data_IF_322426349436
#
_entry.id   IF_322426349436
#
_cell.length_a   1.000
_cell.length_b   1.000
_cell.length_c   1.000
_cell.angle_alpha   90.00
_cell.angle_beta   90.00
_cell.angle_gamma   90.00
#
_symmetry.space_group_name_H-M   'P 1'
#
loop_
_entity.id
_entity.type
_entity.pdbx_description
1 polymer ?
#
# COMPACT_ATOMS: atom_id res chain seq x y z
N UNK A 1 -25.34 24.73 33.23
CA UNK A 1 -25.04 25.34 32.08
C UNK A 1 -24.25 24.41 31.03
N UNK A 2 -24.69 23.86 29.88
CA UNK A 2 -24.49 23.05 28.69
C UNK A 2 -23.18 23.90 28.50
N UNK A 3 -21.93 23.04 28.32
CA UNK A 3 -20.80 24.11 27.13
C UNK A 3 -20.70 23.11 26.11
N UNK A 4 -20.28 23.36 24.87
CA UNK A 4 -20.09 22.75 23.85
C UNK A 4 -18.41 22.55 23.41
N UNK A 5 -18.24 21.29 23.30
CA UNK A 5 -17.05 20.73 23.13
C UNK A 5 -16.32 21.28 22.33
N UNK A 6 -14.74 22.03 22.82
CA UNK A 6 -13.82 22.50 21.30
C UNK A 6 -13.88 22.23 19.59
N UNK A 7 -13.93 20.62 19.84
CA UNK A 7 -13.54 19.71 18.90
C UNK A 7 -14.64 19.39 18.28
N UNK A 8 -15.60 19.06 18.98
CA UNK A 8 -17.04 18.40 17.92
C UNK A 8 -18.32 19.27 18.18
N UNK A 9 -18.06 20.18 19.01
CA UNK A 9 -19.32 21.19 19.15
C UNK A 9 -20.68 20.30 19.94
N UNK A 10 -20.13 19.28 20.23
CA UNK A 10 -21.29 18.37 21.16
C UNK A 10 -21.51 18.98 22.38
N UNK A 11 -22.70 19.24 22.99
CA UNK A 11 -22.98 19.75 24.56
C UNK A 11 -22.99 18.59 25.53
N UNK A 12 -21.81 19.25 26.88
CA UNK A 12 -21.54 18.42 27.60
C UNK A 12 -21.72 19.27 29.02
N UNK A 13 -21.97 18.45 30.05
CA UNK A 13 -22.52 19.21 30.96
C UNK A 13 -21.13 19.41 31.96
N UNK A 14 -21.26 20.27 32.26
CA UNK A 14 -20.40 21.10 33.56
C UNK A 14 -21.03 20.50 34.59
N UNK A 15 -20.48 19.10 34.78
CA UNK A 15 -20.55 18.88 36.37
C UNK A 15 -20.81 19.35 37.58
N UNK A 16 -22.03 19.37 37.97
CA UNK A 16 -22.44 20.11 39.17
C UNK A 16 -22.25 18.41 40.44
N UNK A 17 -21.20 19.13 41.07
CA UNK A 17 -20.60 18.60 42.31
C UNK A 17 -20.72 17.07 42.53
N UNK A 18 -21.30 15.84 41.79
CA UNK A 18 -21.00 14.93 42.41
C UNK A 18 -19.73 13.71 42.11
N UNK A 19 -19.03 14.34 41.28
CA UNK A 19 -17.08 13.79 40.72
C UNK A 19 -16.66 14.93 40.68
N UNK A 20 -15.56 15.59 41.02
CA UNK A 20 -14.54 16.21 40.54
C UNK A 20 -13.38 15.71 39.37
N UNK A 21 -14.23 14.59 38.76
CA UNK A 21 -13.51 13.83 37.45
C UNK A 21 -13.95 13.82 36.88
N UNK A 22 -15.60 14.09 36.53
CA UNK A 22 -16.50 14.10 35.57
C UNK A 22 -15.78 15.15 34.61
N UNK A 23 -15.10 16.09 34.49
CA UNK A 23 -14.86 16.98 33.34
C UNK A 23 -13.66 16.46 32.69
N UNK A 24 -13.03 15.82 33.70
CA UNK A 24 -11.69 14.91 32.70
C UNK A 24 -12.04 13.91 32.05
N UNK A 25 -13.27 13.03 32.24
CA UNK A 25 -14.04 11.97 31.87
C UNK A 25 -14.14 11.94 30.64
N UNK A 26 -15.29 13.52 30.81
CA UNK A 26 -15.96 13.79 29.48
C UNK A 26 -14.85 14.69 28.78
N UNK A 27 -13.97 15.05 28.89
CA UNK A 27 -12.81 15.69 27.85
C UNK A 27 -12.34 14.76 27.27
N UNK A 28 -11.84 13.48 27.91
CA UNK A 28 -11.71 11.95 27.17
C UNK A 28 -12.82 11.81 26.29
N UNK A 29 -13.69 11.67 26.56
CA UNK A 29 -14.80 11.09 26.08
C UNK A 29 -14.86 11.58 24.97
N UNK A 30 -15.09 13.17 24.22
CA UNK A 30 -15.29 14.05 23.79
C UNK A 30 -14.17 13.62 23.07
N UNK A 31 -12.55 13.83 22.74
CA UNK A 31 -11.51 13.62 22.36
C UNK A 31 -11.84 11.98 21.72
N UNK A 32 -11.93 10.96 22.23
CA UNK A 32 -12.57 9.83 21.55
C UNK A 32 -13.73 9.93 20.33
N UNK A 33 -14.60 10.66 20.72
CA UNK A 33 -15.95 10.80 19.93
C UNK A 33 -15.33 11.73 18.68
N UNK A 34 -14.55 12.71 19.02
CA UNK A 34 -13.85 13.99 18.12
C UNK A 34 -12.88 12.88 17.21
N UNK A 35 -12.20 11.88 17.28
CA UNK A 35 -11.40 10.79 17.04
C UNK A 35 -11.93 10.21 15.94
N UNK A 36 -13.55 9.60 16.60
CA UNK A 36 -14.40 8.51 15.74
C UNK A 36 -15.07 9.25 14.69
N UNK A 37 -15.18 10.42 14.69
CA UNK A 37 -15.75 11.60 13.52
C UNK A 37 -14.80 11.40 12.50
N UNK A 38 -15.17 11.00 11.37
CA UNK A 38 -14.11 11.04 9.71
C UNK A 38 -14.13 12.75 9.42
N UNK A 39 -13.13 13.82 9.78
CA UNK A 39 -13.21 15.08 9.44
C UNK A 39 -13.05 15.11 7.63
N UNK A 40 -12.52 16.42 7.37
CA UNK A 40 -12.22 16.16 5.98
C UNK A 40 -11.25 17.34 5.68
N UNK A 41 -10.47 17.51 4.89
CA UNK A 41 -9.53 17.85 4.52
C UNK A 41 -9.05 17.87 3.07
N UNK A 42 -8.92 19.49 2.30
CA UNK A 42 -9.39 19.16 0.98
C UNK A 42 -8.20 19.07 0.10
N UNK A 43 -6.72 18.94 0.74
CA UNK A 43 -5.52 18.06 0.09
C UNK A 43 -4.49 17.83 1.48
N UNK A 44 -3.36 16.88 0.95
CA UNK A 44 -2.32 16.93 2.33
C UNK A 44 -1.77 18.22 3.06
N UNK A 45 -1.66 18.99 2.45
CA UNK A 45 -0.94 20.34 2.93
C UNK A 45 -2.19 20.92 4.07
N UNK A 46 -3.27 20.51 3.19
CA UNK A 46 -4.43 20.75 4.27
C UNK A 46 -4.86 20.25 5.75
N UNK A 47 -4.28 18.73 5.58
CA UNK A 47 -4.60 18.31 6.42
C UNK A 47 -3.18 18.41 7.71
N UNK A 48 -1.89 17.95 7.04
CA UNK A 48 -0.58 18.51 7.83
C UNK A 48 -0.76 19.99 8.61
N UNK A 49 -0.85 20.81 7.98
CA UNK A 49 -1.55 22.92 8.64
C UNK A 49 -2.62 22.84 9.17
N UNK A 50 -3.42 21.45 9.66
CA UNK A 50 -4.48 21.67 10.25
C UNK A 50 -4.42 21.03 11.68
N UNK A 51 -3.67 19.96 11.30
CA UNK A 51 -3.04 18.93 12.60
C UNK A 51 -1.44 18.60 12.98
N UNK A 52 -1.15 19.91 12.83
CA UNK A 52 0.76 19.62 13.00
C UNK A 52 0.96 19.81 14.40
N UNK A 53 0.15 19.39 15.56
CA UNK A 53 0.05 19.72 16.61
C UNK A 53 -0.48 17.82 17.22
N UNK A 54 -0.65 17.60 16.91
CA UNK A 54 -0.94 16.25 17.48
C UNK A 54 -0.26 15.28 18.25
N UNK A 55 -0.52 14.88 19.28
CA UNK A 55 0.11 14.24 20.60
C UNK A 55 0.61 12.80 20.18
N UNK A 56 1.01 11.66 20.90
CA UNK A 56 0.75 10.26 21.25
C UNK A 56 -0.43 10.17 21.48
N UNK A 57 -1.61 10.92 22.33
CA UNK A 57 -2.41 10.67 22.74
C UNK A 57 -3.49 10.67 21.87
N UNK A 58 -3.71 11.48 20.76
CA UNK A 58 -4.24 12.12 20.01
C UNK A 58 -4.69 10.58 18.66
N UNK A 59 -6.06 10.71 18.70
CA UNK A 59 -6.66 10.30 17.57
C UNK A 59 -7.35 10.92 16.37
N UNK A 60 -7.27 10.82 15.11
CA UNK A 60 -7.63 11.55 14.21
C UNK A 60 -8.08 10.70 13.29
N UNK A 61 -9.03 10.79 12.30
CA UNK A 61 -9.43 10.13 11.01
C UNK A 61 -10.00 11.22 10.14
N UNK A 62 -9.67 11.43 9.02
CA UNK A 62 -9.64 12.58 8.51
C UNK A 62 -9.31 12.45 7.12
N UNK A 63 -10.89 12.46 6.27
CA UNK A 63 -10.93 11.94 4.79
C UNK A 63 -10.26 12.69 3.81
N UNK A 64 -9.60 12.62 2.83
CA UNK A 64 -8.66 13.44 1.40
C UNK A 64 -9.40 12.86 0.61
N UNK A 65 -10.96 13.53 -0.32
CA UNK A 65 -11.40 13.45 -1.52
C UNK A 65 -10.74 13.30 -2.72
N UNK A 66 -9.52 14.32 -2.80
CA UNK A 66 -9.17 14.66 -3.80
C UNK A 66 -7.98 13.52 -4.02
N UNK A 67 -7.59 12.53 -3.03
CA UNK A 67 -6.58 11.65 -2.86
C UNK A 67 -7.26 10.44 -2.75
N UNK A 68 -8.55 9.99 -2.23
CA UNK A 68 -9.55 8.68 -2.80
C UNK A 68 -8.83 8.44 -1.38
N UNK A 69 -8.68 9.23 -0.16
CA UNK A 69 -7.92 8.40 0.81
C UNK A 69 -8.79 9.00 2.49
N UNK A 70 -8.28 8.05 3.39
CA UNK A 70 -8.94 8.47 4.63
C UNK A 70 -7.44 8.29 4.96
N UNK A 71 -7.11 9.39 6.46
CA UNK A 71 -5.86 9.24 7.19
C UNK A 71 -6.24 9.09 8.24
N UNK A 72 -5.26 8.39 9.24
CA UNK A 72 -5.56 7.71 10.79
C UNK A 72 -4.34 8.14 11.34
N UNK A 73 -4.46 9.38 12.05
CA UNK A 73 -3.56 9.38 13.34
C UNK A 73 -3.16 8.28 14.49
N UNK A 74 -2.24 7.53 14.45
CA UNK A 74 -2.01 6.76 15.45
C UNK A 74 -1.08 6.77 16.42
N UNK A 75 -0.91 8.08 17.18
CA UNK A 75 -0.38 8.24 18.00
C UNK A 75 1.28 8.90 17.17
N UNK A 76 1.87 8.51 16.53
CA UNK A 76 2.97 8.97 15.85
C UNK A 76 2.83 8.93 14.46
N UNK A 77 2.34 8.21 13.27
CA UNK A 77 2.46 9.20 12.11
C UNK A 77 0.95 8.66 11.69
N UNK A 78 0.66 9.39 10.37
CA UNK A 78 -0.58 9.06 9.50
C UNK A 78 -0.20 8.25 8.64
N UNK A 79 -1.30 6.98 9.12
CA UNK A 79 -1.96 6.25 8.47
C UNK A 79 -2.53 6.32 6.70
N UNK A 80 -2.48 6.06 5.97
CA UNK A 80 -3.05 5.66 5.30
C UNK A 80 -3.99 4.64 4.53
N UNK A 81 -4.97 5.03 4.29
CA UNK A 81 -6.37 4.08 3.44
C UNK A 81 -7.08 4.56 2.50
N UNK A 82 -6.40 3.59 1.19
CA UNK A 82 -6.98 4.10 -0.40
C UNK A 82 -8.57 3.77 -0.19
N UNK A 83 -9.33 4.56 -0.75
CA UNK A 83 -10.67 4.53 -0.61
C UNK A 83 -11.37 3.23 -1.71
N UNK A 84 -10.15 3.22 -2.94
CA UNK A 84 -10.29 2.31 -4.15
C UNK A 84 -8.88 2.24 -4.45
N UNK A 85 -9.02 0.83 -5.01
CA UNK A 85 -7.46 0.43 -5.39
C UNK A 85 -6.97 0.88 -6.89
N UNK A 86 -5.15 1.12 -6.47
CA UNK A 86 -4.81 2.42 -7.01
C UNK A 86 -4.01 1.42 -8.38
N UNK A 87 -4.11 1.67 -9.41
CA UNK A 87 -3.18 1.14 -10.62
C UNK A 87 -2.01 1.81 -11.49
N UNK A 88 -0.96 0.97 -10.60
CA UNK A 88 -0.02 1.81 -12.07
C UNK A 88 0.16 0.83 -13.27
N UNK A 89 0.81 1.49 -14.50
CA UNK A 89 1.02 0.96 -15.72
C UNK A 89 2.42 0.89 -15.77
N UNK A 90 2.89 -0.04 -16.03
CA UNK A 90 4.21 0.21 -16.88
C UNK A 90 4.32 1.51 -18.36
N UNK A 91 5.34 2.31 -17.90
CA UNK A 91 5.31 3.05 -18.50
C UNK A 91 6.66 4.01 -18.90
N UNK A 92 7.34 4.90 -19.96
CA UNK A 92 8.49 5.20 -19.93
C UNK A 92 8.67 6.00 -18.81
N UNK A 93 8.02 6.71 -18.12
CA UNK A 93 8.08 7.63 -16.67
C UNK A 93 8.76 6.25 -15.64
N UNK A 94 7.82 5.39 -15.69
CA UNK A 94 7.56 4.36 -14.72
C UNK A 94 7.86 2.86 -14.93
N UNK A 95 8.79 2.67 -14.95
CA UNK A 95 9.12 0.94 -15.00
C UNK A 95 8.61 -0.25 -13.44
N UNK A 96 7.92 -1.37 -14.41
CA UNK A 96 7.54 -2.18 -12.85
C UNK A 96 8.35 -3.23 -13.28
N UNK A 97 9.55 -3.04 -14.61
CA UNK A 97 9.80 -4.71 -14.63
C UNK A 97 11.12 -4.38 -15.10
N UNK A 98 12.27 -5.11 -14.50
CA UNK A 98 13.59 -5.49 -15.46
C UNK A 98 13.81 -6.99 -15.58
N UNK A 99 15.00 -6.56 -16.11
CA UNK A 99 15.75 -8.13 -16.44
C UNK A 99 17.23 -8.16 -16.56
N UNK A 100 18.16 -8.97 -16.11
CA UNK A 100 19.63 -9.08 -16.12
C UNK A 100 19.75 -8.72 -14.51
N UNK A 101 20.82 -7.94 -14.45
CA UNK A 101 21.12 -7.77 -13.24
C UNK A 101 20.56 -6.58 -12.56
N UNK A 102 20.21 -6.98 -11.53
CA UNK A 102 19.29 -6.33 -10.64
C UNK A 102 19.82 -4.40 -10.78
N UNK A 103 18.24 -3.90 -11.21
CA UNK A 103 18.84 -2.35 -11.42
C UNK A 103 18.35 -2.07 -12.95
N UNK A 104 19.08 -3.36 -13.30
CA UNK A 104 19.21 -2.97 -15.43
C UNK A 104 17.61 -2.83 -15.68
N UNK A 105 17.51 -1.59 -16.77
CA UNK A 105 16.41 -1.64 -17.68
C UNK A 105 16.43 -2.47 -18.90
N UNK A 106 15.53 -3.62 -19.54
CA UNK A 106 16.24 -4.24 -20.67
C UNK A 106 15.75 -3.69 -21.37
N UNK A 107 14.61 -3.84 -22.10
CA UNK A 107 13.74 -2.97 -23.11
C UNK A 107 12.03 -2.35 -22.61
N UNK A 108 11.60 -1.57 -23.31
CA UNK A 108 10.46 -1.04 -23.36
C UNK A 108 9.40 -2.40 -23.58
N UNK A 109 8.60 -2.85 -22.49
CA UNK A 109 7.85 -3.55 -22.22
C UNK A 109 6.74 -3.85 -23.21
N UNK A 110 6.26 -4.54 -24.13
CA UNK A 110 5.10 -4.79 -25.27
C UNK A 110 4.37 -5.52 -24.83
N UNK A 111 3.13 -5.16 -24.18
CA UNK A 111 2.18 -5.69 -23.88
C UNK A 111 1.53 -5.72 -22.49
N UNK A 112 0.94 -5.89 -21.67
CA UNK A 112 -0.12 -5.47 -20.87
C UNK A 112 0.37 -5.73 -19.34
N UNK A 113 1.20 -4.69 -18.66
CA UNK A 113 1.84 -4.69 -17.75
C UNK A 113 1.16 -3.80 -16.22
N UNK A 114 0.98 -4.19 -15.11
CA UNK A 114 0.15 -3.37 -14.05
C UNK A 114 0.51 -3.70 -12.98
N UNK A 115 1.08 -3.26 -11.90
CA UNK A 115 0.81 -3.59 -10.86
C UNK A 115 -0.24 -2.51 -9.90
N UNK A 116 -1.71 -3.21 -9.32
CA UNK A 116 -2.53 -2.46 -8.36
C UNK A 116 -2.67 -2.57 -6.86
N UNK A 117 -2.50 -1.76 -6.03
CA UNK A 117 -2.60 -1.84 -4.70
C UNK A 117 -3.70 -1.24 -4.42
N UNK A 118 -3.79 -1.49 -2.88
CA UNK A 118 -4.57 -0.89 -1.71
C UNK A 118 -3.98 -0.77 -0.38
N UNK A 119 -3.68 0.49 -0.13
CA UNK A 119 -3.34 0.72 1.46
C UNK A 119 -4.41 0.71 2.12
N UNK A 120 -4.08 -0.43 3.45
CA UNK A 120 -4.61 -0.34 4.44
C UNK A 120 -4.37 -0.29 5.55
N UNK A 121 -3.67 1.43 6.47
CA UNK A 121 -2.70 1.35 7.56
C UNK A 121 -1.59 0.91 6.79
N UNK A 122 -1.00 0.00 7.85
CA UNK A 122 0.40 -0.33 8.04
C UNK A 122 0.54 -1.53 7.30
N UNK A 123 -0.51 -1.92 5.92
CA UNK A 123 -0.59 -3.03 5.03
C UNK A 123 -1.03 -2.40 4.06
N UNK A 124 -0.58 -3.10 2.83
CA UNK A 124 -1.63 -3.01 1.51
C UNK A 124 -1.36 -4.49 1.04
N UNK A 125 -2.76 -4.56 0.38
CA UNK A 125 -3.25 -5.74 -0.26
C UNK A 125 -2.76 -5.18 -2.18
N UNK A 126 -1.83 -6.43 -2.43
CA UNK A 126 -1.33 -6.04 -4.04
C UNK A 126 -1.91 -7.01 -5.14
N UNK A 127 -1.51 -6.45 -6.52
CA UNK A 127 -1.65 -7.43 -7.22
C UNK A 127 -0.83 -7.07 -8.62
N UNK A 128 0.03 -7.58 -9.08
CA UNK A 128 0.71 -7.81 -10.71
C UNK A 128 0.30 -8.43 -11.40
N UNK A 129 0.22 -7.85 -12.91
CA UNK A 129 -0.04 -8.61 -13.79
C UNK A 129 0.38 -8.28 -14.92
N UNK A 130 1.12 -8.95 -16.09
CA UNK A 130 1.77 -8.98 -16.46
C UNK A 130 1.67 -10.35 -17.91
N UNK A 131 1.13 -9.42 -18.77
CA UNK A 131 0.83 -10.60 -20.19
C UNK A 131 1.78 -10.18 -21.59
N UNK A 132 2.41 -11.19 -21.68
CA UNK A 132 3.42 -10.91 -23.18
C UNK A 132 2.66 -10.92 -24.22
N UNK A 133 2.73 -9.62 -24.90
CA UNK A 133 2.46 -9.85 -26.53
C UNK A 133 3.27 -10.15 -27.45
N UNK A 134 2.82 -10.65 -28.62
CA UNK A 134 3.46 -11.18 -29.37
C UNK A 134 4.89 -10.72 -30.30
N UNK A 135 5.31 -9.46 -30.11
CA UNK A 135 6.80 -8.71 -30.39
C UNK A 135 7.46 -8.25 -28.82
N UNK A 136 7.28 -9.01 -28.21
CA UNK A 136 7.90 -8.49 -27.06
C UNK A 136 8.65 -9.03 -26.22
N UNK A 137 10.11 -8.47 -26.30
CA UNK A 137 11.68 -9.22 -25.93
C UNK A 137 11.41 -9.00 -24.53
N UNK A 138 11.45 -10.48 -23.26
CA UNK A 138 11.50 -9.95 -22.18
C UNK A 138 13.27 -9.95 -21.71
N UNK A 139 14.22 -9.44 -22.92
CA UNK A 139 15.65 -9.90 -22.36
C UNK A 139 16.12 -11.16 -21.20
N UNK A 140 17.46 -11.17 -21.40
CA UNK A 140 18.17 -12.08 -20.40
C UNK A 140 17.99 -12.00 -19.10
N UNK A 141 17.60 -13.69 -18.50
CA UNK A 141 18.24 -13.21 -17.19
C UNK A 141 16.64 -13.56 -16.68
N UNK A 142 17.16 -12.58 -14.99
CA UNK A 142 16.31 -12.97 -13.91
C UNK A 142 14.77 -11.73 -14.33
N UNK A 143 14.13 -12.02 -14.10
CA UNK A 143 13.09 -11.53 -14.28
C UNK A 143 12.74 -10.22 -12.65
N UNK A 144 12.74 -9.17 -11.93
CA UNK A 144 12.90 -8.80 -11.46
C UNK A 144 11.19 -7.19 -11.45
N UNK A 145 10.81 -6.92 -10.73
CA UNK A 145 9.39 -5.90 -10.49
C UNK A 145 9.60 -5.31 -9.51
N UNK A 146 9.43 -3.85 -9.96
CA UNK A 146 8.83 -2.65 -9.25
C UNK A 146 7.77 -2.62 -8.56
N UNK A 147 7.55 -2.47 -7.18
CA UNK A 147 6.56 -2.06 -6.60
C UNK A 147 6.47 -0.63 -6.42
N UNK A 148 5.15 -0.03 -6.63
CA UNK A 148 5.21 1.57 -6.61
C UNK A 148 5.04 1.91 -4.82
N UNK A 149 4.74 0.93 -4.06
CA UNK A 149 5.28 1.02 -2.44
C UNK A 149 6.40 0.32 -2.03
N UNK A 150 7.09 1.15 -1.31
CA UNK A 150 7.92 0.41 -0.39
C UNK A 150 7.43 -0.65 0.48
N UNK A 151 8.19 -1.82 0.90
CA UNK A 151 7.83 -2.55 1.34
C UNK A 151 8.64 -2.40 2.76
N UNK A 152 8.16 -2.34 3.86
CA UNK A 152 8.56 -2.92 5.34
C UNK A 152 9.47 -3.49 5.72
N UNK A 153 9.60 -4.47 6.91
CA UNK A 153 10.32 -5.86 6.96
C UNK A 153 10.43 -6.37 5.71
N UNK A 154 11.13 -6.21 4.73
CA UNK A 154 10.92 -7.13 3.39
C UNK A 154 11.67 -8.38 3.56
N UNK A 155 12.25 -8.37 4.47
CA UNK A 155 13.62 -9.50 4.41
C UNK A 155 12.21 -11.06 5.28
N UNK A 156 11.00 -10.60 5.80
CA UNK A 156 10.33 -11.58 6.25
C UNK A 156 9.06 -11.79 5.15
N UNK A 157 8.75 -10.95 4.47
CA UNK A 157 7.55 -11.19 3.66
C UNK A 157 7.68 -12.43 2.69
N UNK A 158 7.51 -13.53 3.36
CA UNK A 158 7.50 -14.69 2.26
C UNK A 158 5.91 -15.35 2.11
N UNK A 159 4.93 -15.03 2.61
CA UNK A 159 3.99 -15.39 1.80
C UNK A 159 3.12 -15.13 1.02
N UNK A 160 3.50 -14.00 0.57
CA UNK A 160 3.12 -13.96 -1.17
C UNK A 160 3.49 -14.46 -2.24
N UNK A 161 1.77 -15.13 -2.97
CA UNK A 161 2.22 -15.69 -3.96
C UNK A 161 1.83 -15.46 -5.09
N UNK A 162 2.28 -16.20 -6.46
CA UNK A 162 2.40 -15.61 -7.46
C UNK A 162 1.71 -17.35 -8.07
N UNK A 163 1.60 -16.55 -9.27
CA UNK A 163 1.40 -17.68 -10.48
C UNK A 163 2.07 -17.33 -12.10
N UNK A 164 3.00 -18.32 -12.51
CA UNK A 164 3.37 -18.18 -14.54
C UNK A 164 2.38 -19.05 -15.20
N UNK A 165 1.79 -18.65 -15.60
CA UNK A 165 0.51 -19.58 -16.53
C UNK A 165 1.18 -19.09 -18.38
N UNK A 166 1.32 -20.37 -18.80
CA UNK A 166 1.15 -20.46 -19.97
C UNK A 166 -0.19 -20.89 -20.81
N UNK A 167 -0.66 -20.18 -21.11
CA UNK A 167 -2.26 -20.01 -21.95
C UNK A 167 -2.57 -21.54 -22.44
N UNK A 168 -3.13 -21.92 -21.83
CA UNK A 168 -3.70 -23.87 -22.42
C UNK A 168 -2.48 -24.89 -22.46
N UNK A 169 -1.01 -24.19 -22.03
CA UNK A 169 0.26 -25.25 -21.48
C UNK A 169 0.50 -26.29 -20.22
N UNK A 170 0.69 -25.25 -19.25
CA UNK A 170 1.18 -25.34 -18.21
C UNK A 170 1.09 -23.79 -17.18
N UNK A 171 0.95 -24.48 -15.77
CA UNK A 171 1.07 -23.63 -15.01
C UNK A 171 2.31 -23.48 -13.57
N UNK A 172 2.57 -22.83 -13.24
CA UNK A 172 4.21 -22.75 -12.48
C UNK A 172 3.45 -22.14 -10.90
N UNK A 173 3.39 -22.55 -9.93
CA UNK A 173 3.52 -21.90 -8.71
C UNK A 173 4.70 -21.23 -8.06
N UNK A 174 4.32 -20.16 -7.59
CA UNK A 174 5.61 -19.01 -7.17
C UNK A 174 5.37 -18.59 -6.53
N UNK A 175 6.26 -18.06 -5.42
CA UNK A 175 6.56 -17.52 -4.28
C UNK A 175 7.36 -16.39 -4.63
N UNK A 176 6.79 -15.11 -3.79
CA UNK A 176 7.20 -14.02 -4.22
C UNK A 176 8.72 -13.75 -2.88
N UNK A 177 9.64 -13.18 -3.31
CA UNK A 177 10.92 -12.62 -2.91
C UNK A 177 11.28 -11.48 -3.52
N UNK A 178 11.15 -10.93 -2.10
CA UNK A 178 11.37 -9.44 -2.07
C UNK A 178 12.93 -9.66 -2.15
N UNK A 179 13.96 -8.33 -3.04
CA UNK A 179 14.97 -8.23 -3.40
C UNK A 179 15.43 -6.75 -2.44
N UNK A 180 14.21 -5.79 -2.16
CA UNK A 180 14.49 -4.51 -1.36
C UNK A 180 13.42 -4.25 -1.87
N UNK A 181 13.12 -2.97 -0.32
CA UNK A 181 12.01 -2.47 0.09
C UNK A 181 11.08 -2.39 -1.00
N UNK A 182 11.35 -1.65 -2.27
CA UNK A 182 10.49 -1.92 -3.66
C UNK A 182 10.93 -2.36 -4.53
N UNK A 183 11.33 -3.82 -4.61
CA UNK A 183 11.83 -4.74 -5.72
C UNK A 183 11.74 -6.00 -5.18
N UNK A 184 11.32 -6.96 -6.19
CA UNK A 184 10.95 -8.24 -6.00
C UNK A 184 10.79 -9.55 -7.34
N UNK A 185 11.09 -10.74 -7.22
CA UNK A 185 11.33 -11.47 -8.45
C UNK A 185 10.38 -12.62 -7.53
N UNK A 186 10.08 -13.41 -8.65
CA UNK A 186 9.17 -14.91 -8.44
C UNK A 186 10.14 -15.87 -8.42
N UNK A 187 9.87 -16.75 -7.96
CA UNK A 187 10.77 -17.86 -7.37
C UNK A 187 9.80 -19.48 -7.58
N UNK A 188 9.87 -20.05 -8.64
CA UNK A 188 9.29 -21.59 -8.41
C UNK A 188 9.85 -22.59 -7.13
N UNK A 189 8.99 -22.95 -7.06
CA UNK A 189 9.12 -24.44 -6.06
C UNK A 189 10.21 -24.78 -5.99
N UNK A 190 11.05 -25.10 -7.30
CA UNK A 190 12.46 -25.37 -7.45
C UNK A 190 13.65 -24.44 -6.86
N UNK A 191 13.07 -23.55 -6.35
CA UNK A 191 14.21 -22.63 -6.00
C UNK A 191 14.92 -21.75 -7.18
N UNK A 192 14.52 -21.83 -8.55
CA UNK A 192 14.42 -21.13 -9.28
C UNK A 192 14.05 -20.08 -9.34
N UNK A 193 14.59 -18.60 -9.88
CA UNK A 193 14.20 -17.56 -10.02
C UNK A 193 13.57 -17.94 -11.39
N UNK A 194 12.15 -17.04 -11.95
CA UNK A 194 12.07 -16.67 -12.97
C UNK A 194 12.74 -15.88 -13.86
N UNK A 195 12.84 -16.27 -15.49
CA UNK A 195 13.76 -15.83 -16.18
C UNK A 195 13.60 -16.12 -17.48
N UNK A 196 14.83 -15.44 -18.14
CA UNK A 196 14.62 -15.85 -20.08
C UNK A 196 15.45 -17.58 -19.48
N UNK A 197 16.02 -17.85 -18.44
CA UNK A 197 16.70 -19.49 -19.13
C UNK A 197 15.96 -20.19 -18.08
N UNK A 198 14.80 -19.94 -17.55
CA UNK A 198 14.00 -20.99 -16.40
C UNK A 198 12.43 -21.48 -17.16
N UNK A 199 12.20 -21.09 -18.18
CA UNK A 199 11.09 -21.15 -18.92
C UNK A 199 10.80 -20.37 -20.37
N UNK A 200 10.26 -21.67 -21.46
CA UNK A 200 10.16 -21.09 -22.53
C UNK A 200 8.87 -19.74 -22.26
N UNK A 201 9.14 -18.20 -22.68
CA UNK A 201 8.10 -17.09 -22.97
C UNK A 201 7.65 -17.08 -24.27
N UNK A 202 6.41 -17.30 -24.45
CA UNK A 202 5.83 -17.18 -26.09
C UNK A 202 4.59 -16.42 -25.60
N UNK A 203 3.80 -15.44 -26.54
CA UNK A 203 3.52 -14.54 -26.84
C UNK A 203 1.99 -15.03 -26.25
N UNK A 204 1.46 -14.30 -25.20
CA UNK A 204 0.00 -14.37 -24.36
C UNK A 204 0.17 -15.32 -23.23
N UNK A 205 1.69 -15.43 -22.56
CA UNK A 205 1.62 -16.32 -21.18
C UNK A 205 1.66 -14.89 -20.53
N UNK A 206 1.31 -15.31 -19.13
CA UNK A 206 0.48 -14.55 -18.46
C UNK A 206 1.42 -14.60 -16.89
N UNK A 207 1.80 -13.80 -16.32
CA UNK A 207 2.33 -13.66 -14.65
C UNK A 207 1.73 -13.28 -14.40
N UNK A 208 0.94 -13.36 -12.78
CA UNK A 208 0.30 -12.92 -11.75
C UNK A 208 0.62 -13.11 -10.32
N UNK A 209 1.08 -12.33 -9.80
CA UNK A 209 1.73 -12.30 -8.18
C UNK A 209 1.09 -11.41 -7.25
N UNK A 210 0.30 -11.64 -5.81
CA UNK A 210 -0.07 -10.92 -4.84
C UNK A 210 -0.36 -11.32 -3.73
N UNK A 211 -0.87 -10.42 -2.83
CA UNK A 211 -0.60 -10.82 -1.82
C UNK A 211 -1.03 -9.14 -0.79
N UNK A 212 -0.43 -9.75 0.51
CA UNK A 212 -0.37 -8.59 1.72
C UNK A 212 0.98 -8.33 1.92
N UNK A 213 1.54 -7.03 1.85
CA UNK A 213 2.34 -6.71 2.60
C UNK A 213 2.63 -5.36 3.90
N UNK A 214 3.47 -5.11 4.14
CA UNK A 214 3.43 -4.17 5.43
C UNK A 214 4.47 -3.20 4.61
N UNK A 215 3.57 -1.87 4.92
CA UNK A 215 4.01 -0.65 4.44
C UNK A 215 5.64 -0.27 5.18
N UNK A 216 6.47 0.67 4.43
CA UNK A 216 7.79 0.66 4.98
C UNK A 216 7.32 1.69 6.01
N UNK A 217 8.38 1.42 7.27
CA UNK A 217 8.12 2.58 8.37
C UNK A 217 8.37 3.66 7.99
N UNK A 218 6.93 4.61 7.84
CA UNK A 218 7.39 6.48 7.96
C UNK A 218 7.89 6.76 9.56
N UNK A 219 9.18 6.67 9.37
CA UNK A 219 9.69 7.48 10.13
C UNK A 219 9.58 8.75 10.61
#
# INVERSE_FOLDING_TARGET
MTKASKETGLPWSEGSDLVKSIPATEEMRDRQLAGALTLTAVSEQDLLSRFSSLGTNDYRRVRIPSLNQIREWDGQQWLIYDTKPIRVKDSTAYRLWYSGAEGTVTRPFSGELWFEYQRQGRTFNWQLFLKRAEDSDFGAGVYYFQSPIAVGNWVSVSDNAGWVRATGQWEVPTRVVWTSPSRFRLVADSNTAIGSGSHSWAAGHIITAGGVAWVGGYK
#
